data_IF_122566419348
#
_entry.id   IF_122566419348
#
_cell.length_a   1.000
_cell.length_b   1.000
_cell.length_c   1.000
_cell.angle_alpha   90.00
_cell.angle_beta   90.00
_cell.angle_gamma   90.00
#
_symmetry.space_group_name_H-M   'P 1'
#
loop_
_entity.id
_entity.type
_entity.pdbx_description
1 polymer ?
#
# COMPACT_ATOMS: atom_id res chain seq x y z
N UNK A 1 6.84 -29.54 3.43
CA UNK A 1 6.05 -28.80 2.37
C UNK A 1 4.88 -28.06 3.96
N UNK A 2 5.00 -26.48 4.11
CA UNK A 2 3.81 -26.07 5.05
C UNK A 2 2.60 -25.88 4.16
N UNK A 3 1.69 -25.88 4.45
CA UNK A 3 0.30 -25.75 4.26
C UNK A 3 0.46 -24.13 3.57
N UNK A 4 -0.16 -23.57 2.22
CA UNK A 4 -0.86 -22.42 2.11
C UNK A 4 -2.28 -22.13 2.43
N UNK A 5 -2.49 -21.31 2.89
CA UNK A 5 -2.92 -20.55 3.58
C UNK A 5 -4.57 -19.59 2.42
N UNK A 6 -5.70 -20.07 2.45
CA UNK A 6 -6.64 -19.82 2.16
C UNK A 6 -6.83 -18.28 1.98
N UNK A 7 -7.64 -17.57 1.31
CA UNK A 7 -8.29 -15.89 1.21
C UNK A 7 -8.60 -15.50 2.82
N UNK A 8 -9.65 -16.25 3.17
CA UNK A 8 -9.52 -15.40 4.94
C UNK A 8 -8.42 -15.75 5.66
N UNK A 9 -7.88 -17.11 5.54
CA UNK A 9 -6.74 -17.16 6.59
C UNK A 9 -5.71 -15.68 6.06
N UNK A 10 -4.94 -16.15 4.85
CA UNK A 10 -4.01 -15.19 4.40
C UNK A 10 -4.48 -13.65 4.69
N UNK A 11 -6.02 -13.13 4.73
CA UNK A 11 -6.71 -11.91 4.88
C UNK A 11 -6.04 -11.95 6.46
N UNK A 12 -6.71 -12.96 7.36
CA UNK A 12 -6.63 -12.21 8.79
C UNK A 12 -4.91 -12.23 9.18
N UNK A 13 -3.61 -13.24 8.80
CA UNK A 13 -2.64 -13.22 8.85
C UNK A 13 -1.97 -11.72 8.61
N UNK A 14 -1.87 -11.27 7.37
CA UNK A 14 -1.31 -10.24 6.99
C UNK A 14 -1.98 -9.21 7.90
N UNK A 15 -3.35 -9.09 8.33
CA UNK A 15 -3.91 -8.44 9.04
C UNK A 15 -3.31 -8.00 10.60
N UNK A 16 -3.30 -9.11 11.26
CA UNK A 16 -2.21 -9.47 12.28
C UNK A 16 -1.26 -8.98 12.55
N UNK A 17 -0.39 -9.72 10.97
CA UNK A 17 1.31 -9.31 11.12
C UNK A 17 1.41 -7.07 10.94
N UNK A 18 0.84 -6.96 10.11
CA UNK A 18 0.53 -5.79 9.98
C UNK A 18 0.56 -4.66 11.68
N UNK A 19 -0.71 -5.30 12.15
CA UNK A 19 -1.18 -4.58 13.28
C UNK A 19 0.02 -5.10 14.77
N UNK A 20 0.40 -6.02 14.63
CA UNK A 20 1.68 -6.55 15.23
C UNK A 20 3.22 -5.34 15.38
N UNK A 21 3.13 -5.73 13.73
CA UNK A 21 4.58 -5.15 12.90
C UNK A 21 4.72 -3.07 13.98
N UNK A 22 2.89 -2.50 13.89
CA UNK A 22 3.34 -1.32 14.22
C UNK A 22 3.23 -0.85 15.66
N UNK A 23 2.34 -1.97 16.55
CA UNK A 23 2.37 -2.18 17.83
C UNK A 23 4.05 -2.19 18.60
N UNK A 24 4.71 -3.17 17.81
CA UNK A 24 5.53 -3.25 18.62
C UNK A 24 7.00 -1.90 18.08
N UNK A 25 6.46 -1.33 17.51
CA UNK A 25 7.51 0.15 17.15
C UNK A 25 6.19 1.18 17.85
N UNK A 26 5.42 0.93 18.80
CA UNK A 26 4.43 2.08 19.60
C UNK A 26 4.52 3.08 18.78
N UNK A 27 4.02 2.62 17.30
CA UNK A 27 3.38 3.35 16.41
C UNK A 27 1.81 3.28 15.95
N UNK A 28 0.93 2.06 16.23
CA UNK A 28 -0.31 1.98 16.20
C UNK A 28 -1.28 3.76 16.55
N UNK A 29 -2.18 4.29 16.28
CA UNK A 29 -2.91 5.36 17.24
C UNK A 29 -3.94 4.19 17.17
N UNK A 30 -4.88 5.32 18.30
CA UNK A 30 -5.97 4.28 18.81
C UNK A 30 -7.19 4.55 17.57
N UNK A 31 -7.31 5.82 16.98
CA UNK A 31 -8.42 6.03 15.84
C UNK A 31 -8.36 5.28 15.03
N UNK A 32 -7.22 4.96 14.71
CA UNK A 32 -7.00 3.68 13.85
C UNK A 32 -7.94 2.00 13.67
N UNK A 33 -7.20 1.90 14.90
CA UNK A 33 -8.09 0.49 15.81
C UNK A 33 -9.38 0.99 15.50
N UNK A 34 -9.87 2.01 16.57
CA UNK A 34 -11.60 2.20 16.10
C UNK A 34 -12.23 1.94 14.69
N UNK A 35 -11.41 2.87 13.82
CA UNK A 35 -11.52 2.72 12.26
C UNK A 35 -11.79 0.97 11.65
N UNK A 36 -11.17 0.27 12.10
CA UNK A 36 -10.82 -0.82 12.04
C UNK A 36 -11.93 -1.52 12.37
N UNK A 37 -12.98 -1.25 13.33
CA UNK A 37 -13.88 -1.66 13.73
C UNK A 37 -15.25 -1.23 13.27
N UNK A 38 -14.71 -0.32 12.64
CA UNK A 38 -16.13 0.15 11.46
C UNK A 38 -16.39 -0.17 10.42
N UNK A 39 -17.37 -1.16 9.59
CA UNK A 39 -17.89 -1.18 8.80
C UNK A 39 -17.55 -0.36 7.18
N UNK A 40 -18.09 1.22 7.58
CA UNK A 40 -17.72 2.06 6.46
C UNK A 40 -16.10 2.53 6.50
N UNK A 41 -15.75 2.11 7.51
CA UNK A 41 -13.74 2.80 7.23
C UNK A 41 -12.76 1.80 7.50
N UNK A 42 -13.51 0.59 7.93
CA UNK A 42 -12.39 -0.54 7.46
C UNK A 42 -11.42 -1.00 6.39
N UNK A 43 -12.31 -0.80 5.60
CA UNK A 43 -11.02 -0.57 4.09
C UNK A 43 -9.81 0.48 3.79
N UNK A 44 -10.34 1.15 4.61
CA UNK A 44 -9.44 2.42 4.28
C UNK A 44 -8.39 2.52 5.76
N UNK A 45 -8.35 1.77 6.61
CA UNK A 45 -7.79 1.60 7.82
C UNK A 45 -6.97 0.77 8.04
N UNK A 46 -7.57 0.00 7.50
CA UNK A 46 -6.96 -1.53 6.90
C UNK A 46 -5.81 -1.49 6.03
N UNK A 47 -5.85 -0.56 5.01
CA UNK A 47 -4.51 -0.49 3.88
C UNK A 47 -4.08 0.33 4.25
N UNK A 48 -4.36 1.90 5.35
CA UNK A 48 -3.23 1.93 5.81
C UNK A 48 -2.54 1.57 6.37
N UNK A 49 -2.92 1.02 7.41
CA UNK A 49 -1.99 -0.54 7.98
C UNK A 49 -0.93 -1.22 7.39
N UNK A 50 -1.75 -1.31 6.37
CA UNK A 50 -1.49 -2.69 5.85
C UNK A 50 0.33 -1.63 4.94
N UNK A 51 0.35 -0.31 4.63
CA UNK A 51 1.39 0.55 3.79
C UNK A 51 1.99 1.17 5.41
N UNK A 52 1.79 1.37 6.34
CA UNK A 52 2.52 2.00 7.40
C UNK A 52 3.41 0.88 7.79
N UNK A 53 2.92 -0.76 8.12
CA UNK A 53 3.62 -1.47 8.89
C UNK A 53 4.65 -2.10 7.42
N UNK A 54 4.46 -1.95 6.51
CA UNK A 54 5.42 -2.05 5.37
C UNK A 54 6.84 -0.97 5.72
N UNK A 55 6.12 0.24 5.70
CA UNK A 55 7.34 1.30 6.02
C UNK A 55 7.62 0.41 7.70
N UNK A 56 7.28 0.29 8.54
CA UNK A 56 7.90 0.02 9.70
C UNK A 56 8.69 -1.21 10.01
N UNK A 57 8.40 -1.73 8.80
CA UNK A 57 9.31 -3.69 8.65
C UNK A 57 10.70 -3.32 7.96
N UNK A 58 10.93 -1.71 7.11
CA UNK A 58 11.74 -1.06 6.46
C UNK A 58 12.76 -0.35 7.44
N UNK A 59 12.02 -0.30 8.80
CA UNK A 59 12.60 0.17 9.68
C UNK A 59 12.91 2.07 9.67
N UNK A 60 11.53 1.86 9.08
CA UNK A 60 11.18 3.82 9.38
C UNK A 60 10.69 3.40 10.60
N UNK A 61 10.73 5.19 11.05
CA UNK A 61 9.86 5.49 12.30
C UNK A 61 8.63 5.81 11.41
N UNK A 62 7.22 5.65 11.76
CA UNK A 62 6.12 6.16 11.42
C UNK A 62 5.80 7.18 12.52
N UNK A 63 4.81 8.09 11.52
CA UNK A 63 4.15 9.34 12.38
C UNK A 63 2.58 9.40 11.47
N UNK A 64 1.54 9.17 12.06
CA UNK A 64 0.99 9.48 12.10
C UNK A 64 0.38 10.76 11.67
N UNK A 65 -0.33 11.22 10.69
CA UNK A 65 -1.06 12.57 11.01
C UNK A 65 -2.36 12.95 12.24
N UNK A 66 -1.89 13.87 12.39
CA UNK A 66 -3.09 14.24 13.30
C UNK A 66 -4.44 14.49 12.79
N UNK A 67 -5.89 13.46 12.98
CA UNK A 67 -6.74 13.54 12.23
C UNK A 67 -7.69 15.06 12.47
N UNK A 68 -7.21 15.56 13.76
CA UNK A 68 -8.11 16.86 14.09
C UNK A 68 -7.27 18.17 13.39
N UNK A 69 -6.13 17.78 12.72
CA UNK A 69 -5.63 19.24 12.24
C UNK A 69 -6.26 19.40 10.91
N UNK A 70 -6.60 20.84 11.15
CA UNK A 70 -7.29 22.06 9.99
C UNK A 70 -6.55 21.54 8.50
N UNK A 71 -5.54 21.69 8.52
CA UNK A 71 -4.32 21.44 7.17
C UNK A 71 -4.44 19.76 7.16
N UNK A 72 -4.82 19.64 5.37
CA UNK A 72 -5.09 18.43 4.66
C UNK A 72 -3.68 17.92 4.74
N UNK A 73 -3.08 17.35 4.99
CA UNK A 73 -2.23 16.35 5.08
C UNK A 73 -2.12 15.20 4.54
N UNK A 74 -0.84 14.36 4.10
CA UNK A 74 -0.97 13.00 4.08
C UNK A 74 -1.59 12.43 5.55
N UNK A 75 -1.90 10.55 5.08
CA UNK A 75 -2.11 10.09 6.01
C UNK A 75 -1.13 9.79 7.01
N UNK A 76 0.41 9.48 6.81
CA UNK A 76 1.30 9.69 7.88
C UNK A 76 3.03 10.07 7.12
N UNK A 77 3.60 10.56 7.99
CA UNK A 77 5.50 10.88 7.46
C UNK A 77 6.10 9.65 7.76
N UNK A 78 6.85 9.20 6.89
CA UNK A 78 8.25 7.80 7.50
C UNK A 78 9.25 8.75 7.42
N UNK A 79 9.93 8.34 8.77
CA UNK A 79 11.64 8.34 8.61
C UNK A 79 12.59 7.52 8.50
N UNK A 80 13.24 7.04 7.15
CA UNK A 80 14.08 5.87 7.37
C UNK A 80 15.33 6.08 8.73
N UNK A 81 15.21 5.17 9.91
CA UNK A 81 16.54 5.34 10.82
C UNK A 81 17.57 5.30 10.16
N UNK A 82 18.55 4.91 9.53
CA UNK A 82 19.65 4.85 8.66
C UNK A 82 20.27 6.14 8.17
N UNK A 83 18.92 6.58 7.33
CA UNK A 83 19.40 7.70 6.20
C UNK A 83 18.89 8.95 7.10
N UNK A 84 18.26 8.61 8.11
CA UNK A 84 17.47 10.41 8.55
C UNK A 84 16.56 10.85 7.94
N UNK A 85 15.72 9.91 6.58
CA UNK A 85 15.65 10.52 5.50
C UNK A 85 13.63 10.47 5.45
N UNK A 86 13.24 11.53 4.81
CA UNK A 86 11.44 11.67 5.14
C UNK A 86 10.77 11.61 4.16
N UNK A 87 9.89 10.99 3.98
CA UNK A 87 8.44 10.43 3.14
C UNK A 87 7.48 11.21 4.00
N UNK A 88 6.51 12.02 2.96
CA UNK A 88 5.17 12.34 2.93
C UNK A 88 4.79 10.84 2.13
N UNK A 89 3.49 10.40 3.23
CA UNK A 89 3.15 8.96 2.36
C UNK A 89 1.33 9.09 2.38
N UNK A 90 0.72 9.21 1.52
CA UNK A 90 -0.58 8.67 1.27
C UNK A 90 -1.01 7.68 0.30
N UNK A 91 -2.37 7.15 1.48
CA UNK A 91 -3.05 5.67 1.39
C UNK A 91 -4.43 5.95 0.54
N UNK A 92 -4.71 5.34 -0.08
CA UNK A 92 -6.28 4.84 -0.88
C UNK A 92 -6.44 4.12 -1.40
N UNK A 93 -7.83 3.06 -0.41
CA UNK A 93 -8.18 2.13 -1.03
C UNK A 93 -9.54 1.98 -2.16
N UNK A 94 -9.95 1.48 -2.94
CA UNK A 94 -10.83 1.66 -3.70
C UNK A 94 -11.88 1.04 -3.43
N UNK A 95 -13.07 1.72 -2.95
CA UNK A 95 -14.38 0.89 -2.40
C UNK A 95 -15.07 0.82 -3.54
N UNK A 96 -15.49 -0.76 -3.45
CA UNK A 96 -16.42 -1.23 -4.52
C UNK A 96 -17.42 -1.69 -3.95
N UNK A 97 -18.73 -1.64 -4.64
CA UNK A 97 -20.28 -2.15 -4.20
C UNK A 97 -20.16 -3.27 -4.08
N UNK A 98 -20.71 -3.86 -2.69
CA UNK A 98 -20.82 -4.97 -2.10
C UNK A 98 -19.45 -5.36 -1.44
N UNK A 99 -18.04 -5.20 -1.55
CA UNK A 99 -17.01 -5.50 -1.60
C UNK A 99 -16.98 -4.90 -0.18
N UNK A 100 -16.23 -5.41 1.06
CA UNK A 100 -15.88 -5.11 2.23
C UNK A 100 -16.86 -4.18 3.21
N UNK A 101 -18.10 -4.85 3.39
CA UNK A 101 -18.95 -3.74 3.71
C UNK A 101 -19.79 -2.75 3.27
N UNK A 102 -19.43 -2.31 1.97
CA UNK A 102 -19.71 -1.28 1.34
C UNK A 102 -20.79 -1.40 0.39
N UNK A 103 -21.83 -0.86 0.87
CA UNK A 103 -23.38 -0.88 0.26
C UNK A 103 -23.14 -0.52 -1.89
N UNK A 104 -24.11 -0.99 -2.14
CA UNK A 104 -24.47 -0.92 -3.41
C UNK A 104 -24.89 -2.36 -4.34
N UNK A 105 -24.45 -2.44 -5.08
CA UNK A 105 -24.68 -3.88 -6.31
C UNK A 105 -23.86 -3.79 -7.06
N UNK A 106 -22.39 -4.86 -7.62
CA UNK A 106 -21.85 -5.30 -8.54
C UNK A 106 -22.52 -5.59 -9.45
N UNK A 107 -22.73 -3.84 -10.62
CA UNK A 107 -23.21 -4.14 -11.82
C UNK A 107 -22.16 -5.15 -13.20
N UNK A 108 -20.87 -5.13 -13.02
CA UNK A 108 -21.05 -6.58 -14.00
C UNK A 108 -19.09 -6.66 -13.24
N UNK A 109 -18.46 -7.68 -13.71
CA UNK A 109 -17.02 -8.58 -13.66
C UNK A 109 -16.38 -7.45 -14.17
N UNK A 110 -16.54 -6.78 -15.76
CA UNK A 110 -15.50 -5.99 -15.89
C UNK A 110 -15.24 -4.49 -15.38
N UNK A 111 -16.69 -4.02 -14.40
CA UNK A 111 -16.07 -3.26 -13.61
C UNK A 111 -15.84 -3.41 -12.37
N UNK A 112 -15.59 -4.36 -12.20
CA UNK A 112 -14.98 -5.20 -10.83
C UNK A 112 -13.20 -5.19 -10.99
N UNK A 113 -12.91 -5.60 -12.34
CA UNK A 113 -11.92 -6.20 -12.59
C UNK A 113 -10.94 -4.36 -13.38
N UNK A 114 -11.60 -3.60 -13.32
CA UNK A 114 -11.39 -2.56 -13.95
C UNK A 114 -10.66 -1.40 -12.87
N UNK A 115 -9.51 -0.33 -13.02
CA UNK A 115 -9.03 0.64 -12.23
C UNK A 115 -9.48 1.91 -12.74
N UNK A 116 -10.96 1.79 -13.41
CA UNK A 116 -11.06 3.26 -13.92
C UNK A 116 -10.96 4.58 -13.50
N UNK A 117 -11.96 4.40 -12.13
CA UNK A 117 -12.17 4.98 -10.32
C UNK A 117 -11.11 5.88 -10.25
N UNK A 118 -9.69 4.80 -10.28
CA UNK A 118 -8.76 5.31 -9.57
C UNK A 118 -8.23 6.72 -9.71
N UNK A 119 -8.80 6.95 -10.81
CA UNK A 119 -8.15 8.29 -11.40
C UNK A 119 -8.60 9.49 -11.00
N UNK A 120 -9.75 8.84 -10.17
CA UNK A 120 -10.20 10.47 -9.02
C UNK A 120 -9.79 9.90 -7.37
N UNK A 121 -9.48 8.55 -7.15
CA UNK A 121 -8.46 8.55 -6.25
C UNK A 121 -6.96 9.12 -5.86
N UNK A 122 -6.45 8.85 -7.32
CA UNK A 122 -5.00 9.69 -7.87
C UNK A 122 -4.90 11.31 -7.40
N UNK A 123 -6.03 12.03 -8.31
CA UNK A 123 -6.40 13.26 -8.20
C UNK A 123 -6.55 13.72 -6.43
N UNK A 124 -7.60 13.20 -5.51
CA UNK A 124 -7.58 13.28 -4.89
C UNK A 124 -6.51 12.73 -3.53
N UNK A 125 -5.92 11.86 -3.86
CA UNK A 125 -4.51 11.68 -2.93
C UNK A 125 -3.67 12.74 -3.45
N UNK A 126 -3.25 13.25 -4.37
CA UNK A 126 -2.38 14.81 -4.70
C UNK A 126 -2.65 15.79 -4.02
N UNK A 127 -3.89 15.99 -3.82
CA UNK A 127 -4.34 16.72 -2.86
C UNK A 127 -4.00 17.03 -1.73
N UNK A 128 -3.46 16.28 -1.15
CA UNK A 128 -2.98 15.91 0.31
C UNK A 128 -1.25 15.75 0.67
N UNK A 129 -0.39 16.46 -0.67
CA UNK A 129 0.86 16.06 -0.67
C UNK A 129 1.39 17.89 0.16
N UNK A 130 2.01 17.59 0.92
CA UNK A 130 2.35 18.89 1.85
C UNK A 130 2.97 20.11 1.41
N UNK A 131 3.69 19.74 0.18
CA UNK A 131 4.20 20.43 -0.73
C UNK A 131 5.83 20.97 -0.37
N UNK A 132 6.24 21.22 1.04
CA UNK A 132 7.69 20.71 1.07
C UNK A 132 8.70 19.33 1.44
N UNK A 133 7.82 18.51 1.38
CA UNK A 133 8.95 16.89 1.03
C UNK A 133 8.23 16.04 0.15
N UNK A 134 9.53 15.11 -0.24
CA UNK A 134 9.00 13.73 -1.03
C UNK A 134 7.70 13.24 -0.59
N UNK A 135 7.18 13.09 -1.91
CA UNK A 135 5.21 13.02 -1.78
C UNK A 135 5.26 11.59 -2.58
N UNK A 136 4.66 10.21 -1.54
CA UNK A 136 4.53 9.17 -2.58
C UNK A 136 3.15 9.02 -2.64
N UNK A 137 2.85 8.47 -3.38
CA UNK A 137 0.99 7.88 -2.86
C UNK A 137 0.94 6.05 -3.20
N UNK A 138 0.38 5.40 -2.80
CA UNK A 138 -0.20 4.35 -2.53
C UNK A 138 -1.90 3.86 -2.51
N UNK A 139 -2.71 3.19 -3.94
CA UNK A 139 -3.50 3.28 -3.90
C UNK A 139 -4.03 1.66 -4.45
N UNK A 140 -5.23 1.17 -3.17
CA UNK A 140 -4.98 -0.43 -3.65
C UNK A 140 -6.46 -0.34 -4.51
N UNK A 141 -6.02 -1.27 -5.59
CA UNK A 141 -7.23 -1.11 -7.06
C UNK A 141 -7.95 -2.16 -6.54
N UNK A 142 -8.45 -2.76 -5.47
CA UNK A 142 -9.37 -3.62 -4.72
C UNK A 142 -9.89 -4.55 -5.80
N UNK A 143 -9.49 -4.90 -6.69
CA UNK A 143 -9.72 -5.73 -7.52
C UNK A 143 -9.53 -7.38 -7.68
N UNK A 144 -10.25 -8.54 -7.70
CA UNK A 144 -9.90 -9.78 -8.05
C UNK A 144 -8.74 -10.31 -8.50
N UNK A 145 -8.47 -11.24 -8.15
CA UNK A 145 -6.77 -11.58 -8.42
C UNK A 145 -7.13 -12.66 -9.41
N UNK A 146 -6.60 -11.98 -11.12
CA UNK A 146 -6.45 -13.12 -12.18
C UNK A 146 -5.43 -13.60 -12.72
N UNK A 147 -4.88 -14.91 -12.15
CA UNK A 147 -3.53 -15.76 -11.53
C UNK A 147 -2.57 -16.16 -13.51
N UNK A 148 -3.97 -16.65 -14.17
CA UNK A 148 -3.86 -16.97 -15.42
C UNK A 148 -3.69 -15.86 -16.57
N UNK A 149 -3.62 -14.37 -16.14
CA UNK A 149 -3.26 -13.10 -17.06
C UNK A 149 -2.61 -12.77 -16.77
N UNK A 150 -1.25 -12.24 -17.46
CA UNK A 150 0.24 -11.56 -17.53
C UNK A 150 -0.16 -10.19 -16.94
N UNK A 151 0.63 -9.97 -15.96
CA UNK A 151 0.26 -8.44 -15.38
C UNK A 151 0.42 -7.55 -16.40
N UNK A 152 1.21 -7.28 -17.14
CA UNK A 152 0.73 -6.34 -18.77
C UNK A 152 -0.72 -6.59 -18.87
N UNK A 153 -1.48 -7.39 -19.36
CA UNK A 153 -2.66 -7.72 -19.52
C UNK A 153 -3.74 -7.64 -18.87
N UNK A 154 -3.65 -7.64 -17.07
CA UNK A 154 -4.68 -7.26 -16.44
C UNK A 154 -5.47 -5.59 -16.71
N UNK A 155 -6.49 -6.39 -16.49
CA UNK A 155 -7.80 -4.52 -17.28
C UNK A 155 -7.04 -3.77 -15.79
N UNK A 156 -6.85 -3.85 -14.81
CA UNK A 156 -6.28 -2.66 -13.94
C UNK A 156 -5.53 -1.86 -14.47
N UNK A 157 -4.28 -2.98 -14.25
CA UNK A 157 -3.15 -2.37 -14.98
C UNK A 157 -2.61 -1.82 -16.13
N UNK A 158 -3.38 -2.16 -17.31
CA UNK A 158 -3.76 -1.29 -18.45
C UNK A 158 -4.83 0.13 -17.90
N UNK A 159 -6.21 -0.03 -17.31
CA UNK A 159 -6.27 1.34 -16.82
C UNK A 159 -5.29 2.62 -16.21
N UNK A 160 -4.50 1.88 -15.29
CA UNK A 160 -3.17 2.32 -14.22
C UNK A 160 -2.47 3.05 -15.75
N UNK A 161 -1.60 2.07 -16.88
CA UNK A 161 -1.06 2.72 -17.79
C UNK A 161 -1.68 3.83 -18.64
N UNK A 162 -3.17 3.95 -18.85
CA UNK A 162 -3.76 4.92 -19.47
C UNK A 162 -3.83 6.25 -18.93
N UNK A 163 -3.94 5.97 -17.37
CA UNK A 163 -4.03 6.88 -16.36
C UNK A 163 -2.82 7.43 -16.66
N UNK A 164 -1.28 6.90 -16.38
CA UNK A 164 0.25 7.31 -16.47
C UNK A 164 0.35 8.71 -17.91
N UNK A 165 -0.09 7.61 -19.06
CA UNK A 165 0.30 7.93 -19.86
C UNK A 165 -0.74 9.59 -20.07
N UNK A 166 -1.75 9.74 -19.55
CA UNK A 166 -2.89 10.89 -19.29
C UNK A 166 -2.20 11.39 -18.48
N UNK A 167 -1.66 11.90 -17.94
CA UNK A 167 -1.30 12.22 -16.63
C UNK A 167 0.51 12.97 -16.78
N UNK A 168 1.05 12.19 -17.38
CA UNK A 168 2.66 12.34 -17.18
C UNK A 168 2.92 12.30 -19.27
N UNK A 169 2.20 12.03 -19.61
CA UNK A 169 2.61 12.17 -21.22
C UNK A 169 2.60 13.16 -21.68
N UNK A 170 2.77 14.56 -20.94
CA UNK A 170 3.00 15.83 -21.23
C UNK A 170 4.23 16.46 -20.85
N UNK A 171 4.70 15.47 -19.10
CA UNK A 171 5.41 16.42 -17.94
C UNK A 171 6.70 15.99 -18.61
N UNK A 172 6.77 16.80 -19.37
CA UNK A 172 8.29 15.98 -19.87
C UNK A 172 9.74 17.00 -19.49
N UNK A 173 9.42 18.47 -18.89
CA UNK A 173 10.15 19.20 -18.21
C UNK A 173 9.88 20.09 -16.71
N UNK A 174 8.88 20.02 -16.48
CA UNK A 174 8.25 20.74 -15.03
C UNK A 174 8.73 19.91 -14.08
N UNK A 175 8.98 20.33 -13.20
CA UNK A 175 8.64 19.37 -11.39
C UNK A 175 7.34 19.00 -11.25
N UNK A 176 7.25 18.17 -10.86
CA UNK A 176 6.32 17.48 -10.85
C UNK A 176 5.86 17.06 -9.63
N UNK A 177 4.57 17.36 -8.45
CA UNK A 177 4.62 17.39 -6.79
C UNK A 177 4.82 15.82 -6.42
N UNK A 178 4.80 14.84 -7.17
CA UNK A 178 5.06 13.65 -6.09
C UNK A 178 6.06 12.94 -7.34
N UNK A 179 6.81 12.06 -5.92
CA UNK A 179 7.64 11.20 -6.73
C UNK A 179 7.46 9.92 -7.32
N UNK A 180 6.36 9.52 -6.79
CA UNK A 180 6.13 7.54 -7.15
C UNK A 180 4.60 7.07 -6.80
N UNK A 181 3.95 6.66 -7.66
CA UNK A 181 2.82 6.11 -7.37
C UNK A 181 2.72 4.38 -7.36
N UNK A 182 2.82 4.15 -6.28
CA UNK A 182 2.25 2.41 -6.11
C UNK A 182 0.68 2.41 -6.06
N UNK A 183 0.54 1.38 -7.51
CA UNK A 183 -0.74 0.69 -7.46
C UNK A 183 -0.59 -0.51 -6.81
N UNK A 184 -1.22 -0.86 -5.89
CA UNK A 184 -1.54 -2.43 -5.03
C UNK A 184 -2.56 -3.08 -5.81
N UNK A 185 -2.51 -4.19 -5.33
CA UNK A 185 -3.80 -5.18 -5.45
C UNK A 185 -3.90 -6.69 -4.60
N UNK A 186 -4.13 -6.56 -3.33
CA UNK A 186 -3.26 -7.95 -2.18
C UNK A 186 -4.79 -8.49 -2.30
N UNK A 187 -5.75 -7.76 -1.99
CA UNK A 187 -7.10 -8.24 -2.09
C UNK A 187 -7.45 -9.85 -1.97
N UNK A 188 -6.99 -10.72 -0.98
CA UNK A 188 -7.30 -11.78 -0.47
C UNK A 188 -8.68 -12.12 -0.32
N UNK A 189 -9.37 -11.07 0.35
CA UNK A 189 -10.54 -11.23 0.14
C UNK A 189 -11.73 -11.92 -0.41
N UNK A 190 -11.19 -11.67 -1.67
CA UNK A 190 -11.73 -11.89 -3.09
C UNK A 190 -11.82 -13.51 -3.12
N UNK A 191 -10.61 -14.18 -2.80
CA UNK A 191 -10.36 -15.80 -2.88
C UNK A 191 -11.18 -16.55 -1.89
N UNK A 192 -11.54 -16.02 -0.90
CA UNK A 192 -12.30 -16.80 0.14
C UNK A 192 -11.65 -17.87 0.76
N UNK A 193 -11.95 -19.03 0.17
CA UNK A 193 -12.01 -20.24 0.64
C UNK A 193 -10.93 -21.06 -0.21
N UNK A 194 -10.75 -20.36 -1.48
CA UNK A 194 -9.29 -21.13 -2.34
C UNK A 194 -8.20 -20.42 -1.88
N UNK A 195 -6.91 -21.56 -2.34
CA UNK A 195 -5.59 -21.11 -1.82
C UNK A 195 -5.24 -19.23 -2.63
N UNK A 196 -4.73 -19.18 -1.20
CA UNK A 196 -4.41 -17.05 -1.70
C UNK A 196 -3.11 -17.18 -2.77
N UNK A 197 -3.54 -17.00 -3.49
CA UNK A 197 -2.25 -16.23 -4.73
C UNK A 197 -1.54 -15.17 -4.14
N UNK A 198 -0.62 -14.72 -4.66
CA UNK A 198 0.48 -13.38 -4.22
C UNK A 198 -0.19 -12.14 -4.34
N UNK A 199 0.04 -11.18 -3.32
CA UNK A 199 -0.58 -9.66 -4.11
C UNK A 199 0.04 -9.35 -5.15
N UNK A 200 -0.23 -8.44 -6.26
CA UNK A 200 0.13 -7.63 -7.08
C UNK A 200 0.52 -6.81 -7.08
N UNK A 201 1.87 -5.78 -7.68
CA UNK A 201 1.83 -3.88 -6.95
C UNK A 201 2.14 -3.79 -9.05
N UNK A 202 2.07 -2.19 -9.24
CA UNK A 202 2.71 -1.66 -10.30
C UNK A 202 3.31 -0.32 -10.01
N UNK A 203 4.21 0.52 -9.95
CA UNK A 203 4.73 1.48 -10.05
C UNK A 203 5.42 2.34 -10.92
N UNK A 204 4.35 3.75 -10.64
CA UNK A 204 4.97 4.41 -11.75
C UNK A 204 5.99 5.35 -10.95
N UNK A 205 7.31 5.85 -11.35
CA UNK A 205 8.44 6.41 -10.78
C UNK A 205 7.97 7.64 -11.94
N UNK A 206 7.98 9.25 -11.63
CA UNK A 206 7.82 10.69 -11.61
C UNK A 206 9.46 10.52 -12.24
N UNK A 207 9.77 11.22 -13.55
CA UNK A 207 10.90 11.55 -14.12
C UNK A 207 11.41 12.82 -13.55
N UNK A 208 10.43 13.71 -13.14
CA UNK A 208 11.49 14.96 -12.75
C UNK A 208 10.69 15.51 -11.38
N UNK A 209 10.52 15.26 -10.42
CA UNK A 209 10.03 15.19 -9.04
C UNK A 209 10.45 16.24 -8.26
N UNK A 210 9.64 17.32 -8.10
CA UNK A 210 9.77 18.46 -7.12
C UNK A 210 11.20 18.40 -6.06
N UNK A 211 10.56 17.20 -5.11
CA UNK A 211 11.53 16.85 -4.06
C UNK A 211 11.68 15.36 -4.96
N UNK A 212 12.82 15.33 -4.95
CA UNK A 212 13.84 13.71 -5.51
C UNK A 212 13.84 13.22 -4.06
N UNK A 213 13.83 11.74 -3.98
CA UNK A 213 13.97 10.93 -3.07
C UNK A 213 15.32 10.85 -2.34
N UNK A 214 15.24 10.76 -1.46
CA UNK A 214 16.59 11.26 -0.64
C UNK A 214 17.11 9.94 -0.62
N UNK A 215 16.82 8.56 -0.70
CA UNK A 215 17.58 7.36 -0.90
C UNK A 215 16.83 6.86 -2.19
N UNK A 216 18.01 6.52 -3.44
CA UNK A 216 17.44 5.25 -4.31
C UNK A 216 17.30 3.62 -4.29
N UNK A 217 17.94 3.27 -3.67
CA UNK A 217 18.29 2.51 -3.14
C UNK A 217 17.13 1.60 -2.03
N UNK A 218 16.26 2.45 -1.36
CA UNK A 218 15.17 2.53 0.01
C UNK A 218 13.96 2.37 -1.22
N UNK A 219 14.13 2.75 -2.60
CA UNK A 219 12.81 2.18 -3.43
C UNK A 219 12.50 1.21 -3.98
N UNK A 220 14.09 0.88 -3.88
CA UNK A 220 14.27 -1.07 -4.25
C UNK A 220 13.47 -1.73 -3.29
N UNK A 221 14.06 -2.00 -1.84
CA UNK A 221 13.59 -2.18 -0.48
C UNK A 221 11.98 -2.52 -0.41
N UNK A 222 11.61 -1.27 -0.64
CA UNK A 222 10.36 -0.57 -0.53
C UNK A 222 9.65 -1.34 -1.76
N UNK A 223 9.72 -1.53 -2.61
CA UNK A 223 9.20 -2.65 -4.06
C UNK A 223 9.33 -3.43 -3.98
N UNK A 224 10.55 -4.36 -3.20
CA UNK A 224 10.51 -5.52 -3.13
C UNK A 224 9.31 -5.94 -1.89
N UNK A 225 9.14 -5.13 -0.51
CA UNK A 225 8.56 -5.15 0.41
C UNK A 225 6.97 -5.50 0.16
N UNK A 226 6.27 -4.66 -0.94
CA UNK A 226 5.27 -4.23 -1.73
C UNK A 226 5.20 -6.04 -2.79
N UNK A 227 6.32 -6.38 -3.23
CA UNK A 227 5.68 -7.01 -4.30
C UNK A 227 5.66 -8.58 -3.23
N UNK A 228 6.37 -8.52 -1.59
CA UNK A 228 6.07 -10.28 -0.69
C UNK A 228 5.06 -9.62 0.07
N UNK A 229 4.34 -8.75 -0.24
CA UNK A 229 3.15 -8.30 0.81
C UNK A 229 2.27 -9.30 1.44
N UNK A 230 2.34 -9.83 2.48
CA UNK A 230 1.23 -10.84 3.20
C UNK A 230 2.34 -12.09 3.71
N UNK A 231 3.67 -11.93 3.01
CA UNK A 231 5.19 -12.72 3.69
C UNK A 231 5.39 -12.49 4.93
N UNK A 232 5.17 -13.67 6.01
CA UNK A 232 5.72 -13.24 7.20
C UNK A 232 6.87 -14.56 7.49
N UNK A 233 7.65 -13.71 7.78
CA UNK A 233 9.01 -14.23 7.79
C UNK A 233 9.05 -15.53 8.59
N UNK A 234 9.71 -16.90 8.92
CA UNK A 234 9.86 -17.98 9.65
C UNK A 234 11.16 -17.66 10.45
N UNK A 235 10.46 -17.02 11.85
CA UNK A 235 11.83 -16.96 12.55
C UNK A 235 12.58 -18.19 12.74
N UNK A 236 13.47 -18.17 12.55
CA UNK A 236 14.51 -19.24 12.71
C UNK A 236 15.15 -18.97 14.20
N UNK A 237 14.98 -19.29 15.31
CA UNK A 237 15.33 -18.88 16.58
C UNK A 237 17.07 -19.24 16.77
N UNK A 238 16.94 -20.52 16.11
CA UNK A 238 18.35 -21.46 16.33
C UNK A 238 19.58 -20.66 15.68
N UNK A 239 19.16 -20.08 14.49
CA UNK A 239 19.92 -19.72 13.19
C UNK A 239 20.11 -18.06 14.21
N UNK A 240 19.31 -17.49 14.69
CA UNK A 240 19.50 -16.29 15.43
C UNK A 240 20.42 -16.66 16.29
N UNK A 241 20.59 -17.42 17.17
CA UNK A 241 21.12 -17.57 18.75
C UNK A 241 22.42 -17.93 17.86
N UNK A 242 22.88 -19.09 17.35
CA UNK A 242 24.04 -19.15 16.34
C UNK A 242 24.91 -18.13 16.12
N UNK A 243 24.36 -17.22 15.34
CA UNK A 243 24.72 -15.60 15.37
C UNK A 243 25.40 -14.65 16.27
N UNK A 244 24.41 -14.95 17.42
CA UNK A 244 24.68 -14.10 18.22
C UNK A 244 26.03 -14.50 19.42
N UNK A 245 26.01 -16.13 19.62
CA UNK A 245 27.56 -16.69 20.12
C UNK A 245 28.86 -16.52 19.53
N UNK A 246 28.26 -16.17 18.25
CA UNK A 246 30.16 -15.87 17.60
C UNK A 246 30.55 -14.17 17.87
N UNK A 247 30.61 -14.11 18.98
CA UNK A 247 30.95 -12.95 19.47
C UNK A 247 31.78 -13.04 20.63
#
# INVERSE_FOLDING_TARGET
MGTKPDGYSKNLLSLAFDVCSLIHKRKLPPSLLERLKSHDQYQGARYEIAIAAIFARLDCDVQFTDENSKSKHCEFIVTHRATQSSLAVEAKSKHRPSVLHQIGFLSSLEKLLSARMTRRLFNDALKQNPKDAPFVVFIDVNSPITPNIPMNDKPWVKDVKKLVNQKLGGVSSQEYPLNTAFFTNFSYHYQTENKAEQGEMTGIVIPHPKFPPPNPEFFGYLQSALNHYGFVPAIDIDQLLESSGRN
#
